data_IF_171482592430
#
_entry.id   IF_171482592430
#
_cell.length_a   1.000
_cell.length_b   1.000
_cell.length_c   1.000
_cell.angle_alpha   90.00
_cell.angle_beta   90.00
_cell.angle_gamma   90.00
#
_symmetry.space_group_name_H-M   'P 1'
#
loop_
_entity.id
_entity.type
_entity.pdbx_description
1 polymer ?
#
# COMPACT_ATOMS: atom_id res chain seq x y z
N UNK A 1 -11.72 7.99 -21.53
CA UNK A 1 -12.57 6.94 -21.56
C UNK A 1 -13.72 7.05 -21.42
N UNK A 2 -14.50 6.24 -23.13
CA UNK A 2 -15.89 6.26 -23.48
C UNK A 2 -17.30 5.67 -22.73
N UNK A 3 -17.00 5.53 -20.73
CA UNK A 3 -17.63 4.95 -20.01
C UNK A 3 -17.28 5.94 -18.71
N UNK A 4 -17.17 7.18 -18.47
CA UNK A 4 -16.54 8.43 -17.49
C UNK A 4 -17.74 9.54 -17.63
N UNK A 5 -18.50 9.45 -16.44
CA UNK A 5 -19.24 10.73 -16.69
C UNK A 5 -19.09 11.32 -15.64
N UNK A 6 -19.41 12.39 -15.27
CA UNK A 6 -19.76 13.93 -14.31
C UNK A 6 -20.02 12.82 -12.89
N UNK A 7 -20.66 12.01 -13.09
CA UNK A 7 -20.87 11.10 -11.62
C UNK A 7 -20.23 10.16 -11.02
N UNK A 8 -19.75 9.58 -12.17
CA UNK A 8 -17.94 8.45 -11.97
C UNK A 8 -17.11 8.79 -12.46
N UNK A 9 -16.31 10.02 -12.30
CA UNK A 9 -15.27 10.45 -13.00
C UNK A 9 -13.69 9.83 -12.71
N UNK A 10 -13.02 10.21 -13.75
CA UNK A 10 -11.80 9.47 -13.57
C UNK A 10 -11.04 10.97 -12.86
N UNK A 11 -10.70 10.19 -11.58
CA UNK A 11 -9.54 11.03 -10.56
C UNK A 11 -8.37 10.59 -10.74
N UNK A 12 -7.27 11.65 -11.33
CA UNK A 12 -6.39 12.18 -11.42
C UNK A 12 -5.11 12.58 -10.46
N UNK A 13 -4.07 12.41 -9.85
CA UNK A 13 -3.12 13.41 -8.78
C UNK A 13 -2.41 12.78 -8.63
N UNK A 14 -0.98 13.47 -8.44
CA UNK A 14 0.13 13.18 -8.83
C UNK A 14 1.17 13.42 -7.07
N UNK A 15 1.51 12.57 -6.99
CA UNK A 15 2.60 12.60 -5.86
C UNK A 15 3.91 13.50 -5.75
N UNK A 16 4.31 14.60 -7.26
CA UNK A 16 5.20 15.04 -7.32
C UNK A 16 4.65 16.80 -6.68
N UNK A 17 3.53 16.71 -6.46
CA UNK A 17 3.05 17.82 -5.86
C UNK A 17 3.22 17.71 -4.60
N UNK A 18 3.53 16.80 -3.95
CA UNK A 18 4.01 16.59 -2.35
C UNK A 18 5.33 16.96 -1.87
N UNK A 19 6.09 15.96 -2.83
CA UNK A 19 7.88 15.78 -2.62
C UNK A 19 8.64 15.89 -4.30
N UNK A 20 7.95 16.81 -4.97
CA UNK A 20 8.55 17.26 -6.12
C UNK A 20 9.26 16.09 -7.22
N UNK A 21 9.71 16.47 -8.00
CA UNK A 21 9.96 14.98 -9.22
C UNK A 21 11.58 14.58 -8.99
N UNK A 22 10.73 13.51 -7.82
CA UNK A 22 12.54 12.55 -7.93
C UNK A 22 12.85 11.44 -8.68
N UNK A 23 12.67 12.36 -9.52
CA UNK A 23 13.20 11.35 -11.37
C UNK A 23 13.26 9.63 -11.29
N UNK A 24 14.10 9.20 -10.95
CA UNK A 24 14.18 7.49 -10.81
C UNK A 24 13.19 6.98 -10.07
N UNK A 25 12.77 7.47 -8.83
CA UNK A 25 12.10 6.99 -7.56
C UNK A 25 10.45 7.52 -7.85
N UNK A 26 10.63 8.57 -8.58
CA UNK A 26 9.22 9.08 -8.79
C UNK A 26 7.89 8.27 -9.20
N UNK A 27 8.28 6.93 -9.85
CA UNK A 27 7.34 6.35 -10.30
C UNK A 27 6.63 5.30 -8.76
N UNK A 28 7.89 4.80 -7.71
CA UNK A 28 7.56 4.00 -7.05
C UNK A 28 6.99 5.32 -5.85
N UNK A 29 7.06 6.58 -5.49
CA UNK A 29 6.57 7.54 -4.84
C UNK A 29 5.17 7.39 -5.37
N UNK A 30 4.57 7.24 -6.10
CA UNK A 30 3.63 6.75 -6.97
C UNK A 30 2.73 5.79 -6.36
N UNK A 31 3.38 4.97 -6.47
CA UNK A 31 3.09 3.83 -6.00
C UNK A 31 2.52 3.42 -4.32
N UNK A 32 3.50 3.79 -3.85
CA UNK A 32 3.04 4.10 -2.13
C UNK A 32 1.88 5.43 -2.22
N UNK A 33 1.85 6.43 -2.47
CA UNK A 33 0.62 7.21 -2.56
C UNK A 33 -0.66 6.21 -2.39
N UNK A 34 -0.71 5.34 -3.85
CA UNK A 34 -1.58 4.90 -4.59
C UNK A 34 -2.29 4.11 -3.06
N UNK A 35 -1.02 3.28 -2.85
CA UNK A 35 -1.32 2.37 -1.75
C UNK A 35 -1.94 2.87 -0.27
N UNK A 36 -1.30 3.68 0.12
CA UNK A 36 -2.07 4.52 1.04
C UNK A 36 -3.20 4.63 0.96
N UNK A 37 -3.64 5.45 -0.37
CA UNK A 37 -5.25 5.96 -0.91
C UNK A 37 -6.03 4.74 -0.32
N UNK A 38 -5.55 3.88 -1.23
CA UNK A 38 -6.59 2.28 -1.19
C UNK A 38 -6.61 1.79 -0.09
N UNK A 39 -5.98 1.97 1.38
CA UNK A 39 -5.61 1.44 2.25
C UNK A 39 -6.01 2.26 3.43
N UNK A 40 -6.22 3.80 3.04
CA UNK A 40 -6.96 4.56 4.06
C UNK A 40 -8.66 4.84 3.75
N UNK A 41 -8.78 4.42 2.55
CA UNK A 41 -10.11 4.83 1.82
C UNK A 41 -10.46 6.30 1.63
N UNK A 42 -8.88 6.97 1.13
CA UNK A 42 -8.93 7.99 0.75
C UNK A 42 -8.34 8.39 -0.36
N UNK A 43 -8.77 9.68 -1.56
CA UNK A 43 -8.33 10.28 -2.13
C UNK A 43 -7.43 11.68 -1.87
N UNK A 44 -6.30 11.62 -1.74
CA UNK A 44 -5.68 12.97 -1.08
C UNK A 44 -5.73 13.68 -2.29
N UNK A 45 -5.70 15.63 -1.84
CA UNK A 45 -6.02 16.34 -2.64
C UNK A 45 -4.63 16.66 -3.23
N UNK A 46 -4.26 17.05 -4.71
CA UNK A 46 -3.30 17.53 -5.06
C UNK A 46 -2.86 19.04 -4.99
N UNK A 47 -1.97 19.47 -4.25
CA UNK A 47 -1.28 20.33 -3.56
C UNK A 47 -1.02 21.39 -5.02
N UNK A 48 -0.72 22.63 -4.44
CA UNK A 48 -0.48 24.01 -5.53
C UNK A 48 -1.37 24.03 -6.77
N UNK A 49 -2.37 23.25 -7.05
CA UNK A 49 -3.31 23.40 -7.88
C UNK A 49 -4.44 24.49 -7.70
N UNK A 50 -4.01 25.66 -8.43
CA UNK A 50 -4.99 27.23 -7.92
C UNK A 50 -6.07 26.69 -9.98
N UNK A 51 -5.60 26.47 -11.05
CA UNK A 51 -5.82 25.95 -12.22
C UNK A 51 -5.49 25.34 -12.76
N UNK A 52 -6.48 24.59 -13.24
CA UNK A 52 -6.40 23.18 -14.24
C UNK A 52 -5.36 23.79 -15.67
N UNK A 53 -4.75 22.81 -16.08
CA UNK A 53 -3.76 23.12 -17.29
C UNK A 53 -4.62 23.66 -18.41
N UNK A 54 -4.53 24.72 -19.24
CA UNK A 54 -5.53 24.94 -20.35
C UNK A 54 -5.76 24.05 -21.43
N UNK A 55 -4.04 23.13 -21.57
CA UNK A 55 -3.77 22.11 -22.94
C UNK A 55 -4.23 20.76 -22.71
N UNK A 56 -5.21 21.07 -21.95
CA UNK A 56 -5.87 19.74 -21.78
C UNK A 56 -7.57 20.09 -21.79
N UNK A 57 -8.19 19.38 -22.16
CA UNK A 57 -9.43 18.84 -22.10
C UNK A 57 -10.41 18.28 -21.25
N UNK A 58 -10.17 19.08 -20.25
CA UNK A 58 -10.77 18.18 -19.01
C UNK A 58 -12.42 17.49 -19.61
N UNK A 59 -12.98 17.84 -20.30
CA UNK A 59 -14.05 17.43 -20.19
C UNK A 59 -15.13 17.94 -19.62
N UNK A 60 -16.61 17.04 -19.81
CA UNK A 60 -17.32 17.90 -19.12
C UNK A 60 -17.79 17.22 -17.34
N UNK A 61 -16.63 16.85 -16.81
CA UNK A 61 -16.29 16.19 -15.08
C UNK A 61 -16.19 14.84 -15.50
N UNK A 62 -15.76 14.58 -16.30
CA UNK A 62 -15.14 13.02 -16.52
C UNK A 62 -13.92 12.91 -16.07
N UNK A 63 -13.12 13.87 -16.02
CA UNK A 63 -11.78 13.83 -15.74
C UNK A 63 -11.86 15.05 -14.37
N UNK A 64 -11.12 14.51 -13.11
CA UNK A 64 -10.77 15.56 -12.07
C UNK A 64 -9.85 15.09 -11.67
N UNK A 65 -9.22 16.47 -11.04
CA UNK A 65 -8.02 16.27 -10.69
C UNK A 65 -8.65 16.92 -8.74
N UNK A 66 -8.65 16.34 -7.60
CA UNK A 66 -9.01 16.69 -6.46
C UNK A 66 -7.82 17.90 -5.62
N UNK A 67 -8.87 18.68 -5.64
CA UNK A 67 -8.33 20.28 -4.86
C UNK A 67 -8.35 19.90 -3.07
N UNK A 68 -9.67 19.01 -2.85
CA UNK A 68 -9.71 18.83 -1.29
C UNK A 68 -9.58 17.17 -1.03
N UNK A 69 -9.39 16.64 -0.11
CA UNK A 69 -9.48 15.33 0.36
C UNK A 69 -10.83 14.74 0.00
N UNK A 70 -10.87 13.72 -0.97
CA UNK A 70 -12.09 13.22 -1.10
C UNK A 70 -12.12 11.46 -0.57
N UNK A 71 -13.44 11.16 -0.04
CA UNK A 71 -13.42 9.84 0.45
C UNK A 71 -13.72 8.57 -1.04
N UNK A 72 -12.75 7.95 -0.99
CA UNK A 72 -12.87 6.59 -1.26
C UNK A 72 -13.70 5.39 -1.03
N UNK A 73 -15.20 5.51 -1.26
CA UNK A 73 -15.89 4.69 -0.45
C UNK A 73 -16.02 3.00 -1.19
N UNK A 74 -16.42 1.86 -0.61
CA UNK A 74 -16.48 1.34 -0.72
C UNK A 74 -17.22 0.86 -1.68
N UNK A 75 -17.45 -0.45 -2.51
CA UNK A 75 -18.24 -0.39 -3.26
C UNK A 75 -18.30 -2.11 -3.70
N UNK A 76 -19.75 -2.58 -4.70
CA UNK A 76 -19.39 -3.80 -5.21
C UNK A 76 -18.20 -4.24 -5.53
N UNK A 77 -17.60 -3.60 -6.28
CA UNK A 77 -16.44 -3.89 -6.49
C UNK A 77 -14.86 -3.63 -6.06
N UNK A 78 -13.74 -4.12 -5.75
CA UNK A 78 -12.79 -3.89 -5.19
C UNK A 78 -12.12 -2.09 -5.72
N UNK A 79 -11.60 -1.12 -4.99
CA UNK A 79 -11.30 0.17 -5.21
C UNK A 79 -9.50 -0.39 -6.48
N UNK A 80 -9.86 0.56 -7.56
CA UNK A 80 -8.73 0.20 -8.40
C UNK A 80 -8.00 1.71 -9.05
N UNK A 81 -6.87 1.77 -8.96
CA UNK A 81 -6.05 3.15 -9.16
C UNK A 81 -4.96 2.01 -10.27
N UNK A 82 -4.53 3.28 -11.08
CA UNK A 82 -3.46 2.83 -12.05
C UNK A 82 -2.10 4.00 -11.75
N UNK A 83 -1.04 3.86 -11.47
CA UNK A 83 0.08 4.61 -11.54
C UNK A 83 1.01 4.20 -12.92
N UNK A 84 1.18 5.60 -13.49
CA UNK A 84 2.16 5.65 -14.89
C UNK A 84 3.21 6.35 -14.57
N UNK A 85 4.14 5.81 -14.90
CA UNK A 85 5.52 6.50 -14.96
C UNK A 85 6.23 6.77 -16.24
N UNK A 86 6.90 7.64 -16.99
CA UNK A 86 7.27 8.10 -17.84
C UNK A 86 8.94 8.46 -17.88
N UNK A 87 9.91 7.73 -18.33
CA UNK A 87 11.51 7.89 -18.17
C UNK A 87 11.73 8.92 -19.02
N UNK A 88 12.75 9.24 -19.13
CA UNK A 88 13.80 10.69 -19.53
C UNK A 88 13.90 9.72 -20.95
N UNK A 89 14.80 8.50 -20.88
CA UNK A 89 15.31 7.62 -21.41
C UNK A 89 13.98 6.79 -22.58
N UNK A 90 12.47 7.72 -22.07
CA UNK A 90 12.03 6.70 -22.76
C UNK A 90 10.92 4.98 -22.17
N UNK A 91 11.88 4.83 -21.30
CA UNK A 91 11.24 3.81 -20.28
C UNK A 91 9.96 3.84 -20.06
N UNK A 92 9.15 3.13 -20.48
CA UNK A 92 7.89 3.73 -19.41
C UNK A 92 7.16 2.34 -19.14
N UNK A 93 6.21 2.62 -17.61
CA UNK A 93 5.81 1.48 -16.77
C UNK A 93 4.46 2.14 -16.38
N UNK A 94 3.83 1.42 -16.29
CA UNK A 94 1.97 1.68 -15.81
C UNK A 94 1.43 0.38 -15.13
N UNK A 95 1.59 0.54 -13.83
CA UNK A 95 1.02 -0.40 -12.75
C UNK A 95 -0.36 -0.21 -12.20
N UNK A 96 -1.38 -1.37 -12.66
CA UNK A 96 -3.02 -1.14 -11.87
C UNK A 96 -2.65 -1.82 -10.49
N UNK A 97 -3.07 -1.40 -9.89
CA UNK A 97 -3.39 -1.63 -8.33
C UNK A 97 -4.75 -2.10 -7.91
N UNK A 98 -5.27 -2.79 -6.95
CA UNK A 98 -6.36 -3.36 -6.51
C UNK A 98 -6.28 -3.41 -4.95
N UNK A 99 -7.49 -3.40 -4.51
CA UNK A 99 -8.00 -3.11 -2.93
C UNK A 99 -7.62 -5.05 -2.65
N UNK A 100 -7.00 -5.38 -1.48
CA UNK A 100 -7.13 -6.52 -1.38
C UNK A 100 -8.73 -7.23 -1.29
N UNK A 101 -8.97 -8.88 -1.77
CA UNK A 101 -10.21 -9.26 -1.35
C UNK A 101 -10.24 -8.84 0.15
N UNK A 102 -11.82 -8.79 0.69
CA UNK A 102 -12.27 -8.45 1.64
C UNK A 102 -12.06 -9.58 3.07
N UNK A 103 -12.25 -10.53 2.40
CA UNK A 103 -12.06 -12.07 2.84
C UNK A 103 -10.36 -12.42 3.17
N UNK A 104 -9.73 -11.49 2.83
CA UNK A 104 -8.31 -12.56 2.50
C UNK A 104 -7.28 -11.37 4.09
N UNK A 105 -8.31 -10.52 4.60
CA UNK A 105 -7.98 -9.43 5.87
C UNK A 105 -8.57 -10.62 6.60
N UNK A 106 -8.18 -11.44 7.27
CA UNK A 106 -8.49 -12.07 8.60
C UNK A 106 -9.18 -10.89 9.57
N UNK A 107 -10.68 -10.44 9.55
CA UNK A 107 -10.51 -9.94 10.72
C UNK A 107 -9.73 -9.98 11.65
N UNK A 108 -8.86 -9.29 12.69
CA UNK A 108 -8.46 -9.34 13.46
C UNK A 108 -9.38 -10.23 14.63
N UNK A 109 -9.32 -11.36 13.82
CA UNK A 109 -9.90 -12.47 14.66
C UNK A 109 -9.06 -13.00 15.44
N UNK A 110 -9.43 -12.80 16.74
CA UNK A 110 -8.64 -13.05 17.86
C UNK A 110 -8.03 -14.54 17.02
N UNK A 111 -6.50 -14.17 17.70
CA UNK A 111 -5.37 -15.25 17.37
C UNK A 111 -6.22 -16.65 17.43
N UNK A 112 -6.02 -17.94 16.50
CA UNK A 112 -6.67 -18.89 16.99
C UNK A 112 -5.17 -19.23 17.81
N UNK A 113 -5.08 -18.93 19.42
CA UNK A 113 -4.29 -19.08 20.28
C UNK A 113 -5.35 -20.95 19.64
N UNK A 114 -4.43 -22.07 18.77
CA UNK A 114 -4.12 -22.93 18.72
C UNK A 114 -4.53 -23.93 19.53
N UNK A 115 -5.58 -24.14 20.29
CA UNK A 115 -5.92 -24.55 21.35
C UNK A 115 -6.06 -26.42 20.35
N UNK A 116 -4.72 -26.87 20.21
CA UNK A 116 -4.65 -28.33 19.96
C UNK A 116 -4.44 -28.71 21.33
N UNK A 117 -6.00 -29.45 21.88
CA UNK A 117 -5.92 -30.64 22.90
C UNK A 117 -5.49 -30.01 24.29
N UNK A 118 -4.79 -28.58 24.61
CA UNK A 118 -4.32 -27.84 25.73
C UNK A 118 -2.82 -28.65 25.75
N UNK A 119 -2.40 -28.77 24.77
CA UNK A 119 -0.73 -28.92 24.04
C UNK A 119 -0.51 -27.37 24.01
N UNK A 120 0.03 -27.17 24.64
CA UNK A 120 1.29 -25.80 24.37
C UNK A 120 1.93 -26.35 23.66
N UNK A 121 2.19 -25.76 22.11
CA UNK A 121 3.07 -26.40 21.37
C UNK A 121 4.45 -25.03 21.16
N UNK A 122 5.29 -25.19 21.59
CA UNK A 122 6.56 -24.28 21.71
C UNK A 122 6.39 -23.41 20.09
N UNK A 123 6.43 -21.89 20.22
CA UNK A 123 6.17 -21.03 18.98
C UNK A 123 7.88 -21.18 17.95
N UNK A 124 7.90 -21.70 17.51
CA UNK A 124 9.57 -21.56 16.90
C UNK A 124 9.71 -20.44 16.10
N UNK A 125 10.69 -19.41 16.70
CA UNK A 125 10.83 -18.43 15.51
C UNK A 125 12.36 -18.62 14.82
N UNK A 126 12.37 -18.49 13.56
CA UNK A 126 13.78 -19.17 12.84
C UNK A 126 13.97 -17.98 12.23
N UNK A 127 15.65 -17.23 12.89
CA UNK A 127 15.83 -16.78 11.75
C UNK A 127 17.27 -16.57 11.65
N UNK A 128 17.37 -16.17 10.25
CA UNK A 128 18.91 -16.42 9.62
C UNK A 128 19.27 -15.08 8.62
N UNK A 129 20.74 -14.80 8.67
CA UNK A 129 21.07 -14.18 7.90
C UNK A 129 22.79 -13.90 7.58
N UNK A 130 23.07 -13.20 6.59
CA UNK A 130 24.08 -13.62 5.88
C UNK A 130 25.53 -13.76 6.49
N UNK A 131 25.67 -13.28 7.74
CA UNK A 131 26.82 -13.17 8.68
C UNK A 131 26.33 -13.34 10.49
N UNK A 132 27.01 -13.26 11.41
CA UNK A 132 26.78 -13.61 12.62
C UNK A 132 26.66 -11.82 13.11
N UNK A 133 27.07 -11.24 12.73
CA UNK A 133 27.13 -10.03 12.91
C UNK A 133 25.56 -9.32 12.90
N UNK A 134 25.20 -9.58 11.06
CA UNK A 134 24.01 -9.60 10.78
C UNK A 134 22.69 -10.27 11.33
N UNK A 135 22.56 -11.35 11.92
CA UNK A 135 22.24 -12.22 12.47
C UNK A 135 21.83 -11.60 13.85
N UNK A 136 22.86 -11.16 14.68
CA UNK A 136 22.95 -10.31 16.05
C UNK A 136 21.55 -9.34 15.95
N UNK A 137 22.39 -8.41 14.91
CA UNK A 137 21.30 -7.22 14.58
C UNK A 137 19.99 -7.28 14.50
N UNK A 138 20.09 -9.00 13.28
CA UNK A 138 18.47 -8.82 13.47
C UNK A 138 17.64 -9.61 14.38
N UNK A 139 17.91 -9.97 15.34
CA UNK A 139 17.57 -11.05 16.45
C UNK A 139 17.12 -9.72 17.48
N UNK A 140 18.40 -8.92 17.83
CA UNK A 140 18.31 -7.23 18.20
C UNK A 140 16.90 -6.59 17.67
N UNK A 141 16.64 -6.58 16.47
CA UNK A 141 15.42 -5.87 15.98
C UNK A 141 14.48 -6.67 16.06
N UNK A 142 14.63 -8.20 15.95
CA UNK A 142 13.26 -9.17 16.71
C UNK A 142 12.58 -9.08 18.03
N UNK A 143 13.89 -8.01 18.84
CA UNK A 143 13.37 -8.63 20.61
C UNK A 143 12.40 -7.48 20.58
N UNK A 144 13.33 -5.71 20.41
CA UNK A 144 11.95 -4.62 20.35
C UNK A 144 11.65 -4.67 19.51
N UNK A 145 10.95 -5.25 18.10
CA UNK A 145 9.44 -5.18 17.67
C UNK A 145 8.78 -5.87 18.65
N UNK A 146 9.28 -7.08 19.49
CA UNK A 146 8.12 -7.52 20.19
C UNK A 146 7.82 -6.84 21.25
N UNK A 147 8.73 -6.24 22.16
CA UNK A 147 8.50 -5.47 23.26
C UNK A 147 7.73 -4.48 23.08
N UNK A 148 7.66 -3.85 21.59
CA UNK A 148 6.57 -2.71 21.54
C UNK A 148 5.47 -2.94 21.40
N UNK A 149 5.12 -4.21 21.18
CA UNK A 149 3.75 -4.80 20.28
C UNK A 149 3.61 -6.30 21.49
N UNK A 150 2.94 -5.89 22.95
CA UNK A 150 2.87 -6.97 23.44
C UNK A 150 1.42 -7.89 23.06
N UNK A 151 0.64 -7.25 22.38
CA UNK A 151 -0.37 -8.05 21.52
C UNK A 151 -0.26 -8.81 20.73
N UNK A 152 1.08 -8.99 20.13
CA UNK A 152 0.89 -9.75 19.16
C UNK A 152 1.46 -11.21 19.59
N UNK A 153 0.76 -11.87 18.25
CA UNK A 153 0.67 -13.35 18.62
C UNK A 153 1.94 -13.80 17.72
N UNK A 154 3.07 -14.82 18.94
CA UNK A 154 4.31 -15.19 18.39
C UNK A 154 4.15 -15.59 17.17
N UNK A 155 2.83 -16.79 17.66
CA UNK A 155 2.91 -17.54 16.14
C UNK A 155 2.60 -17.67 15.11
N UNK A 156 2.26 -16.51 14.42
CA UNK A 156 1.73 -15.54 13.43
C UNK A 156 3.08 -14.85 12.85
N UNK A 157 3.70 -14.51 13.88
CA UNK A 157 5.02 -13.93 13.88
C UNK A 157 6.11 -15.10 13.44
N UNK A 158 6.57 -16.45 13.58
CA UNK A 158 6.87 -17.24 13.75
C UNK A 158 6.32 -17.58 12.24
N UNK A 159 5.08 -17.87 11.70
CA UNK A 159 4.47 -18.38 10.33
C UNK A 159 5.24 -17.01 9.31
N UNK A 160 4.88 -15.82 9.53
CA UNK A 160 5.18 -14.29 8.61
C UNK A 160 6.51 -15.09 7.99
N UNK A 161 7.49 -15.14 9.62
CA UNK A 161 8.92 -15.42 9.64
C UNK A 161 9.36 -16.56 8.55
N UNK A 162 8.99 -17.30 8.32
CA UNK A 162 9.09 -18.92 7.73
C UNK A 162 8.29 -18.66 6.15
N UNK A 163 7.41 -17.95 6.21
CA UNK A 163 7.08 -18.16 4.72
C UNK A 163 7.16 -17.10 3.69
N UNK A 164 7.52 -15.50 4.41
CA UNK A 164 7.87 -14.79 3.48
C UNK A 164 8.88 -14.12 3.38
N UNK A 165 10.06 -14.70 3.94
CA UNK A 165 11.38 -14.76 3.37
C UNK A 165 12.01 -15.79 2.47
N UNK A 166 12.20 -15.17 1.31
CA UNK A 166 13.36 -16.42 0.30
C UNK A 166 14.56 -16.47 1.13
N UNK A 167 14.68 -18.24 1.00
CA UNK A 167 16.10 -18.28 1.94
C UNK A 167 17.44 -18.14 0.84
#
# INVERSE_FOLDING_TARGET
GAHRTAARPLVVGSVKTNIAHGESSAGMAGVIKTVLALRHGEIPRNLHLARPSSRIEWGGGEIVVPTAAMPWPESEHPRRAAVSAFGFSGTNAHVVLEEPPRDAIPAATESPTARHDGRVSPDLLVISAHDDAALKDLAGRYAEFLETRPDLCLADLSRSAATDRSA
#
